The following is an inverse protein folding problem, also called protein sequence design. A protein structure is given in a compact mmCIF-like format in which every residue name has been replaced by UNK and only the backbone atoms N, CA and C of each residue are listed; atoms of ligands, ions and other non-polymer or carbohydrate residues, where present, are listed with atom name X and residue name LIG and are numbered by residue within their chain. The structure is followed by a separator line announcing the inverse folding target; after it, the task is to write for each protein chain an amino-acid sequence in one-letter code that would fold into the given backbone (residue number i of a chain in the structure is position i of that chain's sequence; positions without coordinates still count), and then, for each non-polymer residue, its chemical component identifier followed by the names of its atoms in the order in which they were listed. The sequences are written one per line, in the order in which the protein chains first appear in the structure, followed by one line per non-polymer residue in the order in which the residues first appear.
data_IF_994549697281
#
_entry.id   IF_994549697281
#
_cell.length_a   1.000
_cell.length_b   1.000
_cell.length_c   1.000
_cell.angle_alpha   90.00
_cell.angle_beta   90.00
_cell.angle_gamma   90.00
#
_symmetry.space_group_name_H-M   'P 1'
#
loop_
_entity.id
_entity.type
_entity.pdbx_description
1 polymer ?
#
# COMPACT_ATOMS: atom_id res chain seq x y z
N UNK A 1 -15.68 8.66 34.57
CA UNK A 1 -14.39 8.60 35.09
C UNK A 1 -13.42 8.68 33.92
N UNK A 2 -12.40 9.77 33.67
CA UNK A 2 -11.33 9.48 33.25
C UNK A 2 -10.33 8.60 33.92
N UNK A 3 -9.25 7.23 33.77
CA UNK A 3 -8.78 6.00 34.41
C UNK A 3 -7.45 6.85 33.85
N UNK A 4 -6.56 7.47 34.87
CA UNK A 4 -5.26 7.96 35.00
C UNK A 4 -4.11 7.14 34.10
N UNK A 5 -4.50 5.25 34.13
CA UNK A 5 -4.04 4.26 33.87
C UNK A 5 -3.71 4.39 32.39
N UNK A 6 -5.49 4.90 31.48
CA UNK A 6 -5.62 4.56 30.45
C UNK A 6 -5.04 6.08 29.46
N UNK A 7 -5.02 6.83 30.70
CA UNK A 7 -4.44 8.00 30.03
C UNK A 7 -3.00 8.08 29.72
N UNK A 8 -2.29 7.34 30.79
CA UNK A 8 -0.76 7.26 30.54
C UNK A 8 -0.35 6.06 30.00
N UNK A 9 -0.91 5.02 29.40
CA UNK A 9 -1.16 4.02 28.14
C UNK A 9 -0.86 4.89 27.57
N UNK A 10 -1.87 5.19 26.93
CA UNK A 10 -2.05 6.59 25.49
C UNK A 10 -0.70 7.04 25.17
N UNK A 11 -0.55 7.84 26.44
CA UNK A 11 0.41 8.93 25.75
C UNK A 11 1.70 8.01 26.17
N UNK A 12 2.42 7.07 26.54
CA UNK A 12 2.97 6.22 26.28
C UNK A 12 3.48 5.14 24.36
N UNK A 13 2.21 4.65 24.19
CA UNK A 13 2.26 4.54 22.95
C UNK A 13 2.56 5.64 22.11
N UNK A 14 2.39 6.62 22.32
CA UNK A 14 2.47 8.18 21.38
C UNK A 14 3.93 8.14 21.66
N UNK A 15 4.10 8.77 22.65
CA UNK A 15 5.94 8.97 23.12
C UNK A 15 7.01 8.04 22.83
N UNK A 16 6.58 6.75 23.29
CA UNK A 16 7.75 5.85 23.13
C UNK A 16 7.60 4.53 22.09
N UNK A 17 6.39 4.52 22.02
CA UNK A 17 5.55 3.23 21.22
C UNK A 17 5.51 3.10 19.60
N UNK A 18 5.78 4.17 19.28
CA UNK A 18 5.53 4.99 17.56
C UNK A 18 3.94 4.98 17.45
N UNK A 19 3.09 5.26 18.80
CA UNK A 19 1.36 5.01 17.81
C UNK A 19 1.26 6.22 16.64
N UNK A 20 1.11 6.06 15.59
CA UNK A 20 0.53 7.00 14.45
C UNK A 20 -0.61 6.75 13.81
N UNK A 21 -1.10 7.72 13.59
CA UNK A 21 -1.91 8.05 12.90
C UNK A 21 -1.28 7.84 11.42
N UNK A 22 -1.05 6.96 10.73
CA UNK A 22 -0.25 7.03 9.29
C UNK A 22 -1.03 8.30 8.33
N UNK A 23 -2.02 7.93 7.92
CA UNK A 23 -3.08 8.90 7.47
C UNK A 23 -4.12 9.30 7.60
N UNK A 24 -4.59 10.54 6.82
CA UNK A 24 -5.84 11.18 7.44
C UNK A 24 -6.20 11.25 5.29
N UNK A 25 -6.85 9.95 4.89
CA UNK A 25 -7.17 10.16 3.24
C UNK A 25 -8.22 10.68 2.92
N UNK A 26 -8.84 11.75 1.98
CA UNK A 26 -9.67 12.11 1.53
C UNK A 26 -10.18 11.54 0.06
N UNK A 27 -10.84 10.09 0.19
CA UNK A 27 -11.14 9.72 -1.46
C UNK A 27 -12.15 10.50 -2.20
N UNK A 28 -12.15 11.02 -3.32
CA UNK A 28 -12.59 11.96 -4.17
C UNK A 28 -13.35 11.10 -5.45
N UNK A 29 -14.26 11.40 -5.89
CA UNK A 29 -15.26 10.71 -6.93
C UNK A 29 -15.12 12.31 -8.18
N UNK A 30 -14.21 11.36 -9.35
CA UNK A 30 -14.11 12.48 -10.61
C UNK A 30 -15.02 11.62 -11.81
N UNK A 31 -15.86 11.00 -11.61
CA UNK A 31 -16.85 10.73 -12.10
C UNK A 31 -17.44 11.64 -13.09
N UNK A 32 -18.35 12.84 -11.96
CA UNK A 32 -18.77 13.98 -12.99
C UNK A 32 -17.41 15.34 -13.39
N UNK A 33 -16.30 14.92 -13.57
CA UNK A 33 -15.39 15.31 -14.43
C UNK A 33 -14.89 14.80 -16.01
N UNK A 34 -15.48 13.49 -16.02
CA UNK A 34 -15.29 12.95 -17.32
C UNK A 34 -15.97 13.70 -18.49
N UNK A 35 -15.32 14.29 -19.66
CA UNK A 35 -15.17 15.08 -20.99
C UNK A 35 -14.91 14.61 -21.88
N UNK A 36 -14.98 14.82 -23.09
CA UNK A 36 -14.18 14.48 -24.68
C UNK A 36 -13.52 15.04 -24.63
N UNK A 37 -13.71 16.57 -24.08
CA UNK A 37 -12.52 17.47 -24.39
C UNK A 37 -11.45 17.49 -23.39
N UNK A 38 -10.04 18.04 -23.42
CA UNK A 38 -9.42 16.97 -22.77
C UNK A 38 -8.89 18.20 -21.61
N UNK A 39 -9.15 19.68 -22.19
CA UNK A 39 -8.69 20.40 -21.41
C UNK A 39 -9.82 20.81 -20.08
N UNK A 40 -11.28 21.02 -20.84
CA UNK A 40 -12.10 20.69 -20.09
C UNK A 40 -12.31 19.54 -19.02
N UNK A 41 -11.72 18.68 -19.03
CA UNK A 41 -11.69 17.50 -18.17
C UNK A 41 -10.48 17.77 -17.17
N UNK A 42 -9.08 18.16 -17.76
CA UNK A 42 -8.09 18.87 -17.04
C UNK A 42 -8.65 19.69 -16.21
N UNK A 43 -9.18 20.99 -16.20
CA UNK A 43 -10.07 21.97 -15.44
C UNK A 43 -11.13 21.49 -14.81
N UNK A 44 -12.00 20.78 -14.67
CA UNK A 44 -13.04 20.04 -14.04
C UNK A 44 -11.89 19.07 -12.81
N UNK A 45 -11.25 18.23 -12.90
CA UNK A 45 -10.51 17.53 -12.05
C UNK A 45 -9.59 18.58 -10.92
N UNK A 46 -8.57 19.11 -11.78
CA UNK A 46 -8.43 20.31 -11.13
C UNK A 46 -9.02 21.29 -10.25
N UNK A 47 -10.01 21.57 -10.48
CA UNK A 47 -11.18 22.27 -9.17
C UNK A 47 -11.99 21.63 -8.59
N UNK A 48 -11.96 19.96 -8.96
CA UNK A 48 -12.86 19.36 -7.78
C UNK A 48 -11.99 18.84 -6.64
N UNK A 49 -10.93 18.50 -7.18
CA UNK A 49 -9.91 18.11 -6.15
C UNK A 49 -9.74 19.24 -5.31
N UNK A 50 -9.18 20.19 -5.62
CA UNK A 50 -8.69 21.73 -4.83
C UNK A 50 -9.98 22.09 -4.20
N UNK A 51 -11.15 22.34 -4.34
CA UNK A 51 -12.36 22.47 -3.74
C UNK A 51 -12.78 21.85 -2.45
N UNK A 52 -12.91 20.03 -3.23
CA UNK A 52 -12.99 19.58 -1.96
C UNK A 52 -12.03 18.76 -1.09
N UNK A 53 -10.63 19.51 -0.93
CA UNK A 53 -9.33 18.96 -0.29
C UNK A 53 -8.98 20.36 0.52
N UNK A 54 -9.60 21.55 -0.02
CA UNK A 54 -8.90 22.79 0.85
C UNK A 54 -8.34 22.69 2.61
N UNK A 55 -9.26 22.27 2.81
CA UNK A 55 -9.21 22.39 4.19
C UNK A 55 -8.61 21.03 5.17
N UNK A 56 -8.26 19.77 4.01
CA UNK A 56 -8.07 18.91 5.09
C UNK A 56 -6.63 18.67 5.69
N UNK A 57 -5.68 19.21 4.99
CA UNK A 57 -3.93 19.71 5.92
C UNK A 57 -4.80 20.25 7.30
N UNK A 58 -4.81 21.55 6.79
CA UNK A 58 -5.42 22.12 8.40
C UNK A 58 -6.24 21.60 9.39
N UNK A 59 -7.27 20.94 9.14
CA UNK A 59 -7.92 20.09 10.08
C UNK A 59 -7.01 18.82 10.52
N UNK A 60 -6.50 18.19 9.61
CA UNK A 60 -5.48 16.76 10.03
C UNK A 60 -4.45 17.38 10.78
N UNK A 61 -3.66 18.63 11.00
CA UNK A 61 -2.45 19.00 11.94
C UNK A 61 -3.17 19.99 13.40
N UNK A 62 -4.71 20.52 12.61
CA UNK A 62 -5.48 20.83 14.27
C UNK A 62 -6.20 19.82 15.01
N UNK A 63 -6.34 18.17 14.64
CA UNK A 63 -6.40 17.35 14.94
C UNK A 63 -5.37 16.57 15.96
N UNK A 64 -4.55 16.53 15.06
CA UNK A 64 -3.03 16.01 15.53
C UNK A 64 -2.52 16.81 17.07
N UNK A 65 -2.68 18.24 17.25
CA UNK A 65 -2.49 19.12 18.03
C UNK A 65 -3.10 18.77 19.28
N UNK A 66 -4.76 18.73 18.97
CA UNK A 66 -5.53 18.60 19.83
C UNK A 66 -5.30 17.89 20.83
N UNK A 67 -5.47 16.64 19.95
CA UNK A 67 -5.54 14.96 20.59
C UNK A 67 -4.11 14.10 21.14
N UNK A 68 -2.85 15.24 20.45
CA UNK A 68 -1.83 14.76 20.77
C UNK A 68 -1.60 13.86 20.44
N UNK A 69 -1.70 13.37 18.74
CA UNK A 69 -1.73 11.70 17.98
C UNK A 69 -0.89 12.33 16.62
N UNK A 70 0.18 12.45 16.78
CA UNK A 70 1.29 12.31 15.01
C UNK A 70 -0.11 11.95 13.99
N UNK A 71 -0.40 12.93 13.11
CA UNK A 71 -1.55 12.77 11.79
C UNK A 71 -0.07 12.92 10.90
N UNK A 72 0.85 11.74 10.29
CA UNK A 72 1.73 11.95 9.54
C UNK A 72 1.87 11.94 8.40
N UNK A 73 0.53 11.87 7.27
CA UNK A 73 0.09 12.52 6.16
C UNK A 73 -1.47 12.30 6.14
N UNK A 74 -1.73 13.50 5.26
CA UNK A 74 -2.51 14.04 4.56
C UNK A 74 -2.65 13.50 2.81
N UNK A 75 -3.29 12.57 2.43
CA UNK A 75 -3.39 12.52 1.09
C UNK A 75 -4.92 12.27 0.46
N UNK A 76 -5.09 12.13 -0.59
CA UNK A 76 -6.21 12.26 -1.54
C UNK A 76 -5.99 10.71 -2.28
N UNK A 77 -7.21 10.18 -2.58
CA UNK A 77 -8.24 9.50 -3.59
C UNK A 77 -8.63 9.48 -4.34
N UNK A 78 -8.37 9.03 -5.77
CA UNK A 78 -9.63 9.41 -6.34
C UNK A 78 -10.01 8.52 -7.39
N UNK A 79 -10.87 8.91 -8.34
CA UNK A 79 -11.95 7.68 -9.06
C UNK A 79 -10.51 7.28 -9.86
N UNK A 80 -10.20 5.80 -10.46
CA UNK A 80 -9.37 5.53 -11.43
C UNK A 80 -9.25 6.16 -12.89
N UNK A 81 -8.04 6.66 -12.84
CA UNK A 81 -7.84 7.88 -14.32
C UNK A 81 -8.33 7.24 -15.43
N UNK A 82 -7.88 5.95 -15.53
CA UNK A 82 -8.49 5.31 -17.23
C UNK A 82 -9.81 5.71 -16.97
N UNK A 83 -10.50 5.39 -15.90
CA UNK A 83 -12.22 5.64 -16.41
C UNK A 83 -12.67 7.04 -16.65
N UNK A 84 -12.22 8.16 -16.29
CA UNK A 84 -12.34 9.56 -16.07
C UNK A 84 -11.53 10.14 -17.37
N UNK A 85 -10.28 9.68 -17.77
CA UNK A 85 -9.95 10.06 -19.15
C UNK A 85 -10.17 9.35 -20.29
N UNK A 86 -10.57 8.70 -20.16
CA UNK A 86 -11.37 7.19 -21.93
C UNK A 86 -11.40 7.98 -22.19
N UNK A 87 -12.70 9.04 -22.46
CA UNK A 87 -13.15 9.78 -23.21
C UNK A 87 -12.41 11.08 -23.84
N UNK A 88 -11.33 11.61 -23.40
CA UNK A 88 -10.79 12.77 -23.74
C UNK A 88 -9.26 12.22 -24.11
N UNK A 89 -8.50 11.55 -23.87
CA UNK A 89 -7.06 11.14 -23.83
C UNK A 89 -7.10 10.27 -25.16
N UNK A 90 -6.25 10.45 -26.39
CA UNK A 90 -6.06 9.31 -27.41
C UNK A 90 -4.64 8.98 -27.40
N UNK A 91 -3.82 9.94 -26.26
CA UNK A 91 -2.04 9.00 -26.65
C UNK A 91 -2.02 9.01 -24.73
N UNK A 92 -0.54 7.96 -24.76
CA UNK A 92 -0.26 8.10 -23.19
C UNK A 92 0.30 9.85 -22.99
N UNK A 93 0.90 10.32 -23.88
CA UNK A 93 1.09 11.62 -23.11
C UNK A 93 0.01 12.41 -22.78
N UNK A 94 -1.60 12.27 -23.07
CA UNK A 94 -2.91 12.84 -22.84
C UNK A 94 -3.16 12.52 -21.38
N UNK A 95 -2.79 11.23 -21.32
CA UNK A 95 -3.04 10.58 -19.73
C UNK A 95 -1.66 11.71 -18.44
N UNK A 96 -0.68 11.43 -19.33
CA UNK A 96 0.56 12.03 -18.74
C UNK A 96 0.26 13.17 -18.06
N UNK A 97 -0.96 14.08 -18.99
CA UNK A 97 -0.89 16.10 -18.73
C UNK A 97 -2.26 15.83 -17.08
N UNK A 98 -2.91 14.56 -16.95
CA UNK A 98 -3.69 14.10 -16.17
C UNK A 98 -3.09 14.31 -15.10
N UNK A 99 -1.82 13.30 -14.72
CA UNK A 99 -1.16 13.34 -13.87
C UNK A 99 -0.83 14.52 -13.20
N UNK A 100 -0.22 15.57 -13.94
CA UNK A 100 0.35 16.56 -13.92
C UNK A 100 -0.23 17.73 -13.49
N UNK A 101 -1.69 17.44 -13.88
CA UNK A 101 -2.51 18.25 -12.80
C UNK A 101 -3.01 17.68 -11.40
N UNK A 102 -2.83 16.37 -11.73
CA UNK A 102 -3.22 16.16 -10.08
C UNK A 102 -2.20 16.60 -9.36
N UNK A 103 -0.80 16.64 -9.86
CA UNK A 103 0.39 16.84 -8.97
C UNK A 103 0.19 18.17 -8.79
N UNK A 104 -0.24 19.48 -9.47
CA UNK A 104 -0.57 20.28 -9.51
C UNK A 104 -1.40 20.62 -8.13
N UNK A 105 -2.88 19.77 -8.26
CA UNK A 105 -3.84 20.03 -7.31
C UNK A 105 -3.43 19.59 -6.05
N UNK A 106 -2.35 18.57 -5.77
CA UNK A 106 -2.07 18.01 -4.49
C UNK A 106 -0.81 19.20 -3.69
N UNK A 107 0.05 19.90 -4.64
CA UNK A 107 0.62 20.76 -4.19
C UNK A 107 -0.03 21.86 -3.89
N UNK A 108 -0.90 22.70 -4.54
CA UNK A 108 -2.02 23.61 -4.21
C UNK A 108 -2.43 23.40 -2.48
N UNK A 109 -3.48 22.40 -2.19
CA UNK A 109 -3.93 21.99 -1.31
C UNK A 109 -2.85 21.38 -0.02
N UNK A 110 -1.37 21.01 -0.13
CA UNK A 110 -0.58 20.40 0.85
C UNK A 110 -0.58 19.35 1.02
N UNK A 111 -0.87 18.29 0.10
CA UNK A 111 -1.01 16.86 0.58
C UNK A 111 0.39 16.38 -0.09
N UNK A 112 0.45 15.36 0.84
CA UNK A 112 1.72 14.51 0.83
C UNK A 112 1.50 13.29 -0.46
N UNK A 113 0.91 13.15 -0.80
CA UNK A 113 0.44 12.28 -2.16
C UNK A 113 -1.24 12.36 -2.72
N UNK A 114 -1.07 11.77 -4.02
CA UNK A 114 -2.21 11.88 -4.68
C UNK A 114 -2.34 10.47 -5.19
N UNK A 115 -3.05 9.24 -4.82
CA UNK A 115 -3.34 8.23 -5.51
C UNK A 115 -4.43 8.09 -6.51
N UNK A 116 -4.91 7.05 -7.19
CA UNK A 116 -5.72 6.89 -8.49
C UNK A 116 -5.31 7.22 -9.62
N UNK A 117 -4.07 7.19 -9.99
CA UNK A 117 -3.73 7.24 -10.96
C UNK A 117 -3.67 5.81 -11.79
N UNK A 118 -4.70 4.92 -12.07
CA UNK A 118 -4.76 3.79 -12.13
C UNK A 118 -5.70 2.94 -13.06
N UNK A 119 -5.64 1.78 -13.38
CA UNK A 119 -6.48 0.88 -14.22
C UNK A 119 -6.82 -0.19 -13.16
N UNK A 120 -7.83 -0.44 -13.68
CA UNK A 120 -8.52 -1.67 -13.78
C UNK A 120 -8.68 -2.99 -14.61
N UNK A 121 -7.72 -3.54 -14.75
CA UNK A 121 -7.50 -4.74 -16.01
C UNK A 121 -7.52 -6.10 -15.76
N UNK A 122 -8.46 -6.38 -14.10
CA UNK A 122 -8.30 -7.81 -14.10
C UNK A 122 -9.67 -8.67 -14.73
N UNK A 123 -10.41 -7.34 -15.57
CA UNK A 123 -11.32 -8.25 -16.18
C UNK A 123 -11.58 -8.13 -17.82
N UNK A 124 -10.68 -7.24 -17.90
CA UNK A 124 -10.13 -6.87 -19.62
C UNK A 124 -9.18 -5.95 -19.36
N UNK A 125 -8.48 -5.53 -20.61
CA UNK A 125 -7.58 -4.20 -21.11
C UNK A 125 -8.40 -3.38 -22.10
N UNK A 126 -8.97 -1.86 -21.65
CA UNK A 126 -9.61 -1.15 -22.45
C UNK A 126 -8.55 -0.08 -23.84
N UNK A 127 -8.38 0.05 -24.50
CA UNK A 127 -8.25 1.23 -25.26
C UNK A 127 -7.20 2.25 -24.16
N UNK A 128 -7.92 2.87 -23.21
CA UNK A 128 -8.38 3.90 -22.82
C UNK A 128 -7.06 3.12 -21.06
N UNK A 129 -7.16 2.26 -20.78
CA UNK A 129 -6.53 1.31 -19.62
C UNK A 129 -4.82 0.94 -20.24
N UNK A 130 -5.16 0.67 -21.40
CA UNK A 130 -3.64 0.48 -22.24
C UNK A 130 -2.79 1.90 -22.40
N UNK A 131 -3.56 2.72 -22.76
CA UNK A 131 -2.53 4.36 -22.75
C UNK A 131 -2.33 4.94 -21.12
N UNK A 132 -3.58 5.05 -20.65
CA UNK A 132 -3.06 4.89 -18.86
C UNK A 132 -1.31 4.36 -18.61
N UNK A 133 -1.51 2.85 -18.94
CA UNK A 133 -0.64 2.08 -18.30
C UNK A 133 1.19 2.21 -19.05
N UNK A 134 0.64 2.87 -20.46
CA UNK A 134 2.01 2.91 -21.28
C UNK A 134 2.58 4.61 -20.80
N UNK A 135 1.85 5.32 -19.94
CA UNK A 135 2.10 6.75 -19.44
C UNK A 135 2.75 6.54 -18.50
N UNK A 136 2.25 5.50 -17.34
CA UNK A 136 3.06 5.18 -15.79
C UNK A 136 4.41 6.10 -16.02
N UNK A 137 5.45 5.44 -17.15
CA UNK A 137 6.79 5.41 -16.45
C UNK A 137 6.75 7.64 -16.88
N UNK A 138 6.45 8.16 -17.74
CA UNK A 138 6.37 9.47 -17.93
C UNK A 138 5.93 10.05 -16.99
N UNK A 139 4.46 9.77 -16.39
CA UNK A 139 3.50 9.90 -15.41
C UNK A 139 4.39 10.02 -14.18
N UNK A 140 5.07 8.88 -13.75
CA UNK A 140 5.68 8.97 -12.03
C UNK A 140 6.94 9.65 -12.20
N UNK A 141 7.76 10.28 -13.40
CA UNK A 141 8.85 10.92 -13.97
C UNK A 141 8.63 12.33 -13.49
N UNK A 142 7.61 12.69 -14.08
CA UNK A 142 7.42 14.39 -14.08
C UNK A 142 6.46 14.85 -12.83
N UNK A 143 6.27 13.66 -11.88
CA UNK A 143 5.05 14.08 -10.69
C UNK A 143 5.81 13.75 -9.53
N UNK A 144 6.04 14.81 -8.49
CA UNK A 144 6.40 14.07 -6.87
C UNK A 144 5.20 13.54 -6.47
N UNK A 145 3.98 14.02 -6.50
CA UNK A 145 3.13 13.24 -5.34
C UNK A 145 1.94 12.00 -5.65
N UNK A 146 2.14 12.01 -7.07
CA UNK A 146 1.43 11.16 -7.85
C UNK A 146 1.45 9.65 -7.71
N UNK A 147 0.87 8.97 -6.91
CA UNK A 147 0.89 7.46 -7.36
C UNK A 147 -0.49 6.84 -7.61
N UNK A 148 0.59 5.53 -8.44
CA UNK A 148 -0.06 4.79 -9.54
C UNK A 148 -0.37 3.41 -8.69
N UNK A 149 -1.59 2.76 -9.36
CA UNK A 149 -1.42 1.06 -9.24
C UNK A 149 -2.45 0.58 -10.21
N UNK A 150 -2.07 -0.41 -10.74
CA UNK A 150 -2.87 -1.35 -11.91
C UNK A 150 -3.21 -2.53 -10.93
N UNK A 151 -4.61 -2.62 -10.79
CA UNK A 151 -5.15 -3.74 -10.32
C UNK A 151 -5.55 -5.07 -12.23
N UNK A 152 -4.51 -6.65 -11.77
CA UNK A 152 -3.97 -7.36 -12.88
C UNK A 152 -4.84 -8.57 -12.55
N UNK A 153 -5.61 -8.38 -11.18
CA UNK A 153 -5.85 -10.23 -10.99
C UNK A 153 -7.24 -10.13 -10.09
N UNK A 154 -7.64 -11.03 -9.70
CA UNK A 154 -8.99 -11.18 -9.24
C UNK A 154 -9.41 -12.61 -8.66
N UNK A 155 -9.76 -12.89 -7.39
CA UNK A 155 -10.50 -14.10 -7.26
C UNK A 155 -11.82 -14.68 -8.40
N UNK A 156 -12.09 -13.55 -8.67
CA UNK A 156 -13.60 -13.86 -9.83
C UNK A 156 -13.01 -13.72 -11.15
N UNK A 157 -11.89 -13.12 -11.20
CA UNK A 157 -11.65 -13.00 -13.24
C UNK A 157 -10.59 -13.88 -13.29
N UNK A 158 -9.63 -14.63 -12.28
CA UNK A 158 -7.72 -14.84 -12.73
C UNK A 158 -7.54 -13.51 -12.56
N UNK A 159 -6.15 -13.87 -13.19
CA UNK A 159 -4.96 -13.12 -13.75
C UNK A 159 -4.74 -12.57 -15.45
N UNK A 160 -4.69 -11.32 -15.82
CA UNK A 160 -5.09 -11.12 -17.28
C UNK A 160 -3.10 -11.14 -17.28
N UNK A 161 -2.82 -11.92 -18.00
CA UNK A 161 -1.23 -11.91 -18.41
C UNK A 161 -0.82 -11.33 -19.26
N UNK A 162 -1.60 -10.58 -20.21
CA UNK A 162 -1.38 -9.54 -20.86
C UNK A 162 -1.20 -8.05 -20.24
N UNK A 163 -2.00 -8.25 -18.93
CA UNK A 163 -1.32 -6.72 -18.65
C UNK A 163 -0.23 -7.05 -17.40
N UNK A 164 -0.03 -8.34 -16.92
CA UNK A 164 0.87 -8.68 -16.23
C UNK A 164 2.62 -8.47 -17.21
N UNK A 165 2.42 -8.97 -18.33
CA UNK A 165 3.23 -8.56 -19.34
C UNK A 165 4.01 -7.72 -19.31
N UNK A 166 2.91 -6.51 -19.83
CA UNK A 166 2.87 -5.44 -20.16
C UNK A 166 3.78 -4.45 -18.93
N UNK A 167 3.24 -4.72 -17.43
CA UNK A 167 3.58 -4.40 -15.99
C UNK A 167 5.17 -4.39 -15.72
N UNK A 168 5.39 -5.73 -16.16
CA UNK A 168 6.76 -5.93 -16.02
C UNK A 168 7.51 -5.40 -17.04
N UNK A 169 7.26 -4.22 -18.49
CA UNK A 169 8.08 -4.01 -19.19
C UNK A 169 7.94 -2.18 -18.72
N UNK A 170 6.76 -2.33 -17.88
CA UNK A 170 6.23 -0.66 -17.85
C UNK A 170 7.64 -0.43 -15.75
N UNK A 171 7.46 -1.46 -15.46
CA UNK A 171 8.20 -1.32 -14.32
C UNK A 171 9.72 -1.01 -14.40
N UNK A 172 10.51 -1.78 -15.88
CA UNK A 172 11.48 -1.32 -15.98
C UNK A 172 11.34 0.17 -17.12
N UNK A 173 10.54 0.35 -17.45
CA UNK A 173 10.86 1.74 -18.00
C UNK A 173 10.58 2.91 -17.13
N UNK A 174 9.77 2.91 -16.23
CA UNK A 174 9.60 3.32 -14.95
C UNK A 174 11.00 3.93 -14.10
N UNK A 175 11.83 2.44 -14.20
CA UNK A 175 13.24 2.68 -13.30
C UNK A 175 13.84 3.22 -14.00
N UNK A 176 13.87 3.43 -15.17
CA UNK A 176 15.06 3.90 -16.08
C UNK A 176 14.62 5.20 -16.30
N UNK A 177 13.47 5.69 -16.36
CA UNK A 177 12.81 7.18 -16.43
C UNK A 177 13.29 7.86 -15.15
N UNK A 178 13.54 7.13 -14.31
CA UNK A 178 13.91 7.78 -12.76
C UNK A 178 15.12 7.34 -12.29
N UNK A 179 16.27 6.85 -12.91
CA UNK A 179 17.32 6.28 -12.53
C UNK A 179 18.17 7.33 -11.86
N UNK A 180 17.98 8.22 -12.15
CA UNK A 180 18.79 9.47 -11.00
C UNK A 180 18.47 9.84 -9.95
N UNK A 181 17.40 9.24 -9.75
CA UNK A 181 17.02 9.09 -8.47
C UNK A 181 16.35 7.52 -7.57
N UNK A 182 17.48 6.86 -7.83
CA UNK A 182 17.82 5.60 -7.41
C UNK A 182 16.02 4.69 -7.90
N UNK A 183 15.66 4.60 -9.26
CA UNK A 183 14.50 4.27 -9.66
C UNK A 183 13.41 4.73 -8.77
N UNK A 184 13.03 5.88 -8.11
CA UNK A 184 11.94 5.84 -7.12
C UNK A 184 10.77 5.63 -7.64
N UNK A 185 10.73 6.44 -9.09
CA UNK A 185 9.72 6.30 -9.52
C UNK A 185 8.83 4.56 -9.16
N UNK A 186 9.48 3.42 -9.25
CA UNK A 186 9.05 2.37 -8.84
C UNK A 186 8.11 1.92 -7.92
N UNK A 187 9.16 2.97 -6.38
CA UNK A 187 8.29 3.05 -5.15
C UNK A 187 6.67 3.71 -5.35
N UNK A 188 6.09 4.72 -6.36
CA UNK A 188 5.20 4.80 -6.70
C UNK A 188 4.23 3.93 -7.45
N UNK A 189 4.40 3.08 -7.79
CA UNK A 189 3.81 2.11 -8.68
C UNK A 189 3.37 0.45 -8.36
N UNK A 190 1.79 0.11 -7.86
CA UNK A 190 1.55 -0.49 -7.03
C UNK A 190 1.10 -1.98 -8.46
N UNK A 191 1.10 -3.06 -8.41
CA UNK A 191 0.12 -3.85 -8.76
C UNK A 191 -0.33 -4.86 -8.51
N UNK A 192 -1.73 -4.71 -8.43
CA UNK A 192 -2.70 -5.60 -7.26
C UNK A 192 -3.31 -6.64 -8.20
N UNK A 193 -3.39 -8.18 -7.03
CA UNK A 193 -4.60 -8.51 -6.93
C UNK A 193 -6.14 -8.10 -6.42
N UNK A 194 -6.58 -8.36 -6.42
CA UNK A 194 -8.36 -7.66 -5.37
C UNK A 194 -8.00 -6.45 -4.80
N UNK A 195 -7.62 -5.73 -5.45
CA UNK A 195 -7.47 -4.45 -4.67
C UNK A 195 -8.55 -3.95 -4.20
N UNK A 196 -8.91 -3.28 -2.77
CA UNK A 196 -9.79 -3.18 -2.41
C UNK A 196 -10.50 -1.28 -2.39
N UNK A 197 -11.43 -1.12 -2.88
CA UNK A 197 -11.94 0.21 -3.22
C UNK A 197 -11.90 0.95 -2.28
N UNK A 198 -11.74 0.64 -1.06
CA UNK A 198 -11.36 1.81 0.32
C UNK A 198 -10.13 2.17 0.73
N UNK A 199 -9.18 1.75 0.29
CA UNK A 199 -7.38 1.34 0.66
C UNK A 199 -7.13 3.32 1.24
N UNK A 200 -6.95 2.95 2.37
CA UNK A 200 -6.28 5.03 2.42
C UNK A 200 -4.60 4.67 1.96
N UNK A 201 -4.18 4.10 1.81
CA UNK A 201 -2.77 4.23 1.80
C UNK A 201 -1.94 4.46 0.33
N UNK A 202 -0.79 4.95 0.62
CA UNK A 202 -0.06 5.49 -0.37
C UNK A 202 -0.41 5.22 -1.98
N UNK A 203 0.53 4.52 -2.38
CA UNK A 203 0.61 3.72 -3.90
C UNK A 203 -0.21 2.80 -4.55
N UNK A 204 -1.15 2.40 -3.76
CA UNK A 204 -2.15 1.75 -3.80
C UNK A 204 -3.42 2.12 -3.70
N UNK A 205 -3.89 3.33 -3.50
CA UNK A 205 -5.04 3.97 -2.79
C UNK A 205 -5.87 4.81 -4.33
N UNK A 206 -7.02 4.07 -4.30
CA UNK A 206 -7.49 4.77 -4.97
C UNK A 206 -9.29 4.93 -4.63
N UNK A 207 -9.80 5.85 -5.29
CA UNK A 207 -11.43 6.18 -4.99
C UNK A 207 -12.37 4.91 -5.68
N UNK A 208 -13.12 3.93 -5.37
CA UNK A 208 -13.74 2.67 -5.99
C UNK A 208 -15.38 4.30 -6.68
N UNK A 209 -15.41 3.33 -7.60
CA UNK A 209 -16.88 3.96 -8.33
C UNK A 209 -18.07 3.59 -7.61
N UNK A 210 -18.11 2.98 -6.68
CA UNK A 210 -19.44 2.58 -5.65
C UNK A 210 -19.20 2.98 -4.57
N UNK A 211 -18.15 4.21 -3.85
CA UNK A 211 -18.06 4.59 -2.91
C UNK A 211 -18.99 6.36 -2.84
N UNK A 212 -19.11 6.55 -1.96
CA UNK A 212 -19.56 7.62 -1.85
C UNK A 212 -18.95 9.04 -2.94
N UNK A 213 -19.21 10.56 -3.08
CA UNK A 213 -18.76 11.21 -3.65
C UNK A 213 -17.61 11.79 -3.15
N UNK A 214 -17.84 11.87 -2.03
CA UNK A 214 -16.76 12.07 -1.18
C UNK A 214 -16.41 11.49 0.11
N UNK A 215 -15.07 10.96 0.67
CA UNK A 215 -15.19 9.82 1.88
C UNK A 215 -14.04 9.93 2.63
N UNK A 216 -14.10 10.05 3.86
CA UNK A 216 -12.61 10.10 5.01
C UNK A 216 -11.91 8.88 5.38
N UNK A 217 -11.23 8.50 4.63
CA UNK A 217 -10.86 7.20 5.48
C UNK A 217 -9.28 7.54 6.11
N UNK A 218 -9.20 7.02 7.53
CA UNK A 218 -7.87 6.68 8.26
C UNK A 218 -7.06 5.46 8.32
N UNK A 219 -5.90 6.28 8.30
CA UNK A 219 -5.00 4.78 8.06
C UNK A 219 -4.10 4.95 9.61
N UNK A 220 -4.11 3.53 10.64
CA UNK A 220 -3.53 4.04 11.91
C UNK A 220 -2.50 2.86 11.97
N UNK A 221 -1.41 3.33 12.54
CA UNK A 221 -0.41 2.37 12.87
C UNK A 221 0.59 1.99 13.93
N UNK A 222 1.28 0.84 14.31
CA UNK A 222 1.81 0.98 15.75
C UNK A 222 2.28 -0.34 15.93
N UNK A 223 3.37 -0.75 14.98
CA UNK A 223 4.19 -1.97 15.47
C UNK A 223 4.56 -1.84 16.55
N UNK A 224 5.53 -0.93 16.60
CA UNK A 224 6.11 -0.88 17.92
C UNK A 224 5.18 -0.53 19.60
N UNK A 225 3.78 -0.40 19.09
CA UNK A 225 3.42 -0.70 20.33
C UNK A 225 2.73 -2.57 20.25
N UNK A 226 2.24 -2.96 19.47
CA UNK A 226 2.48 -4.70 19.83
C UNK A 226 3.76 -5.26 20.21
N UNK A 227 4.88 -4.81 19.82
CA UNK A 227 5.81 -4.99 20.38
C UNK A 227 5.86 -4.66 21.52
N UNK A 228 6.02 -3.75 21.88
CA UNK A 228 6.22 -3.74 23.29
C UNK A 228 5.13 -4.26 24.19
N UNK A 229 3.74 -4.63 23.65
CA UNK A 229 3.18 -5.50 24.47
C UNK A 229 3.57 -6.69 24.69
N UNK A 230 4.14 -6.70 23.77
CA UNK A 230 4.74 -8.86 23.56
C UNK A 230 5.37 -9.05 24.79
N UNK A 231 6.74 -7.93 24.43
CA UNK A 231 8.16 -8.09 25.44
C UNK A 231 7.41 -8.15 26.84
N UNK A 232 6.43 -7.76 27.40
CA UNK A 232 5.61 -8.47 28.74
C UNK A 232 4.97 -9.57 28.91
N UNK A 233 5.35 -10.00 27.98
CA UNK A 233 4.77 -11.34 28.32
C UNK A 233 5.50 -12.50 27.56
N UNK A 234 6.54 -12.21 27.18
CA UNK A 234 8.00 -13.51 26.80
C UNK A 234 7.53 -14.65 27.65
N UNK A 235 7.89 -15.40 26.80
CA UNK A 235 7.58 -17.42 27.65
C UNK A 235 5.97 -17.51 28.13
N UNK A 236 5.67 -16.59 27.51
CA UNK A 236 3.83 -17.08 27.67
C UNK A 236 3.60 -18.02 26.62
N UNK A 237 2.46 -18.60 27.00
CA UNK A 237 1.85 -19.46 26.03
C UNK A 237 1.23 -18.57 24.62
N UNK A 238 0.84 -19.30 23.59
CA UNK A 238 0.35 -18.56 22.32
C UNK A 238 -0.97 -17.62 22.52
N UNK A 239 -1.76 -18.64 23.23
CA UNK A 239 -3.07 -18.05 23.57
C UNK A 239 -3.12 -16.53 24.80
N UNK A 240 -1.77 -16.56 25.32
CA UNK A 240 -1.44 -15.70 26.08
C UNK A 240 -1.29 -14.13 24.80
N UNK A 241 -0.39 -14.85 24.09
CA UNK A 241 0.14 -14.00 23.13
C UNK A 241 -1.16 -13.08 22.22
N UNK A 242 -1.99 -14.33 21.44
CA UNK A 242 -3.11 -14.03 20.74
C UNK A 242 -4.30 -12.95 21.46
N UNK A 243 -4.24 -13.13 23.15
CA UNK A 243 -5.33 -12.08 23.59
C UNK A 243 -4.18 -10.32 23.48
N UNK A 244 -3.10 -10.33 24.18
CA UNK A 244 -2.52 -9.35 24.28
C UNK A 244 -2.11 -8.66 22.86
N UNK A 245 -2.07 -9.51 21.51
CA UNK A 245 -2.06 -8.44 20.18
C UNK A 245 -3.77 -8.01 19.78
N UNK A 246 -4.53 -8.82 20.29
CA UNK A 246 -6.00 -8.57 20.04
C UNK A 246 -6.47 -7.16 20.98
N UNK A 247 -5.89 -7.30 22.20
CA UNK A 247 -6.20 -6.18 22.76
C UNK A 247 -5.16 -5.16 22.60
N UNK A 248 -4.46 -4.84 21.70
CA UNK A 248 -3.37 -4.07 21.81
C UNK A 248 -4.29 -3.25 20.70
N UNK A 249 -4.24 -4.11 19.53
CA UNK A 249 -4.63 -3.97 18.05
C UNK A 249 -6.19 -3.03 18.17
N UNK A 250 -6.91 -3.20 19.07
CA UNK A 250 -8.37 -3.12 19.80
C UNK A 250 -8.08 -1.62 20.43
N UNK A 251 -7.28 -1.00 21.09
CA UNK A 251 -6.67 0.25 21.31
C UNK A 251 -6.20 1.23 20.67
N UNK A 252 -5.31 0.77 19.05
CA UNK A 252 -4.73 1.38 18.67
C UNK A 252 -5.67 1.79 17.83
N UNK A 253 -6.55 0.40 17.51
CA UNK A 253 -8.04 1.19 16.58
C UNK A 253 -8.92 2.26 16.71
N UNK A 254 -9.00 2.05 17.99
CA UNK A 254 -10.18 3.28 18.78
C UNK A 254 -8.98 4.37 18.63
N UNK A 255 -8.10 4.60 18.44
CA UNK A 255 -7.56 6.07 18.40
C UNK A 255 -7.98 6.90 16.72
N UNK A 256 -7.29 5.60 15.66
CA UNK A 256 -7.72 6.29 14.47
C UNK A 256 -9.37 6.18 14.38
N UNK A 257 -10.49 5.51 14.86
CA UNK A 257 -11.44 5.80 15.03
C UNK A 257 -11.66 7.29 15.74
N UNK A 258 -10.95 7.64 16.90
CA UNK A 258 -11.66 9.05 16.94
C UNK A 258 -10.76 10.05 16.74
N UNK A 259 -10.06 9.96 15.72
CA UNK A 259 -9.49 10.72 14.46
C UNK A 259 -10.70 10.98 13.23
N UNK A 260 -10.94 9.88 13.05
CA UNK A 260 -11.32 9.79 12.17
C UNK A 260 -12.66 10.55 11.83
N UNK A 261 -13.86 10.25 13.20
CA UNK A 261 -15.10 10.75 13.67
C UNK A 261 -14.97 12.34 13.48
N UNK A 262 -13.64 12.69 13.91
CA UNK A 262 -13.40 14.07 14.12
C UNK A 262 -13.10 15.07 13.10
N UNK A 263 -12.09 14.11 12.17
CA UNK A 263 -11.90 14.86 10.74
C UNK A 263 -13.27 14.92 10.06
N UNK A 264 -14.05 13.62 9.47
CA UNK A 264 -15.41 13.86 9.14
C UNK A 264 -16.30 14.90 9.87
N UNK A 265 -16.67 14.87 11.04
CA UNK A 265 -17.52 15.50 11.32
C UNK A 265 -17.00 17.74 11.10
N UNK A 266 -15.45 17.55 11.01
CA UNK A 266 -15.01 18.97 10.72
C UNK A 266 -14.76 19.26 9.34
N UNK A 267 -14.99 18.10 8.66
CA UNK A 267 -14.79 18.76 6.60
C UNK A 267 -15.93 18.12 6.82
N UNK A 268 -17.09 17.91 7.02
CA UNK A 268 -18.62 17.74 6.57
C UNK A 268 -18.94 16.93 5.67
N UNK A 269 -17.84 15.71 5.37
CA UNK A 269 -17.77 14.37 5.02
C UNK A 269 -17.68 13.12 5.43
N UNK A 270 -18.60 12.06 4.76
CA UNK A 270 -18.84 11.17 5.74
C UNK A 270 -17.95 10.41 6.24
N UNK A 271 -17.73 9.84 6.82
CA UNK A 271 -16.91 8.48 7.24
C UNK A 271 -16.68 7.49 6.86
N UNK A 272 -15.88 7.02 6.23
CA UNK A 272 -15.70 5.74 5.29
C UNK A 272 -15.22 4.80 6.55
N UNK A 273 -13.93 4.26 6.65
CA UNK A 273 -13.21 2.86 7.20
C UNK A 273 -11.80 3.94 8.43
N UNK A 274 -11.50 2.84 9.16
CA UNK A 274 -10.31 2.88 9.98
C UNK A 274 -9.37 1.56 9.66
N UNK A 275 -8.47 1.78 8.22
CA UNK A 275 -7.37 1.03 8.26
C UNK A 275 -6.70 0.35 9.24
N UNK A 276 -6.81 -0.63 9.79
CA UNK A 276 -5.92 -0.59 11.22
C UNK A 276 -4.39 -1.82 10.20
N UNK A 277 -3.12 -0.61 9.89
CA UNK A 277 -2.07 -1.59 8.99
C UNK A 277 -1.02 -1.06 9.95
N UNK A 278 -0.07 -2.58 10.54
CA UNK A 278 1.19 -2.71 11.00
C UNK A 278 2.04 -2.44 9.94
N UNK A 279 1.89 -1.44 9.83
CA UNK A 279 2.90 -0.67 8.53
C UNK A 279 4.11 0.06 9.02
N UNK A 280 5.10 -0.94 9.29
CA UNK A 280 6.53 0.07 9.71
C UNK A 280 7.15 1.08 9.23
N UNK A 281 8.28 1.54 10.16
CA UNK A 281 8.92 2.86 9.51
C UNK A 281 10.65 2.32 9.43
N UNK A 282 11.45 2.86 9.03
CA UNK A 282 12.88 2.64 9.72
C UNK A 282 13.04 3.32 10.79
N UNK A 283 12.67 3.51 11.56
CA UNK A 283 12.46 3.84 13.10
C UNK A 283 13.13 2.68 13.97
N UNK A 284 14.03 3.29 15.10
CA UNK A 284 13.96 1.67 15.78
C UNK A 284 13.21 1.62 16.63
N UNK A 285 12.43 -0.19 16.57
CA UNK A 285 11.10 -0.08 17.47
C UNK A 285 10.02 -0.48 16.93
N UNK A 286 10.12 -0.13 15.66
CA UNK A 286 8.88 0.33 14.98
C UNK A 286 9.30 -0.78 13.60
N UNK A 287 8.90 -2.11 13.95
CA UNK A 287 9.31 -2.93 13.07
C UNK A 287 8.21 -4.15 13.52
N UNK A 288 8.04 -4.83 11.92
CA UNK A 288 6.85 -6.38 12.18
C UNK A 288 7.80 -7.40 12.24
N UNK A 289 9.15 -7.35 11.80
CA UNK A 289 9.99 -8.34 12.15
C UNK A 289 10.63 -8.69 13.42
N UNK A 290 10.36 -7.40 14.23
CA UNK A 290 10.61 -7.26 15.52
C UNK A 290 9.38 -8.36 16.76
N UNK A 291 8.13 -8.12 16.13
CA UNK A 291 6.98 -8.21 16.44
C UNK A 291 7.41 -9.67 16.23
N UNK A 292 7.89 -10.43 15.36
CA UNK A 292 8.20 -11.71 14.97
C UNK A 292 8.98 -12.35 15.71
N UNK A 293 10.01 -12.08 16.24
CA UNK A 293 11.29 -12.16 17.29
C UNK A 293 10.80 -12.19 18.44
N UNK A 294 9.49 -11.39 18.47
CA UNK A 294 9.37 -11.89 20.00
C UNK A 294 8.18 -12.41 20.36
N UNK A 295 7.38 -12.87 19.40
CA UNK A 295 6.72 -14.16 19.24
C UNK A 295 7.43 -15.36 19.26
N UNK A 296 9.30 -15.38 19.22
CA UNK A 296 10.01 -16.73 19.35
C UNK A 296 11.01 -16.83 18.16
N UNK A 297 10.94 -16.11 16.89
CA UNK A 297 12.00 -16.26 16.00
C UNK A 297 13.14 -15.92 16.27
N UNK A 298 14.80 -16.48 16.00
CA UNK A 298 15.55 -15.45 16.10
C UNK A 298 16.02 -14.51 14.56
N UNK A 299 14.94 -14.60 13.62
CA UNK A 299 15.43 -13.44 12.78
C UNK A 299 13.38 -13.24 11.45
N UNK A 300 13.07 -12.67 11.27
CA UNK A 300 12.28 -12.90 10.29
C UNK A 300 13.03 -13.70 8.77
N UNK A 301 12.46 -14.68 8.38
CA UNK A 301 13.08 -15.57 7.46
C UNK A 301 13.07 -17.50 7.91
N UNK A 302 13.19 -17.38 9.42
CA UNK A 302 13.88 -18.74 10.05
C UNK A 302 12.07 -19.34 9.75
N UNK A 303 12.30 -20.69 9.93
CA UNK A 303 11.03 -21.23 10.12
C UNK A 303 9.93 -21.35 10.74
N UNK A 304 9.07 -21.28 10.92
CA UNK A 304 7.69 -20.46 11.41
C UNK A 304 7.42 -19.43 11.13
N UNK A 305 8.35 -18.40 10.41
CA UNK A 305 7.82 -17.01 10.11
C UNK A 305 6.23 -16.83 9.54
N UNK A 306 6.27 -17.67 8.45
CA UNK A 306 4.84 -17.60 7.78
C UNK A 306 3.40 -18.18 8.98
N UNK A 307 3.60 -18.93 9.97
CA UNK A 307 2.87 -19.00 10.93
C UNK A 307 3.12 -18.18 12.14
N UNK A 308 3.52 -17.23 12.33
CA UNK A 308 3.85 -16.25 13.29
C UNK A 308 3.08 -14.78 12.58
N UNK A 309 3.45 -15.17 11.26
CA UNK A 309 3.01 -13.68 10.34
C UNK A 309 1.00 -14.19 10.23
N UNK A 310 0.73 -15.30 10.25
CA UNK A 310 -0.45 -15.86 10.23
C UNK A 310 -1.47 -15.54 11.26
N UNK A 311 -0.57 -16.36 12.41
CA UNK A 311 -1.20 -15.28 14.16
C UNK A 311 -1.02 -14.09 13.89
N UNK A 312 -0.11 -13.28 14.02
CA UNK A 312 -0.33 -12.02 14.01
C UNK A 312 -1.25 -11.38 12.96
N UNK A 313 -1.16 -11.85 11.98
CA UNK A 313 -2.13 -11.02 11.12
C UNK A 313 -4.24 -10.76 11.42
N UNK A 314 -4.17 -12.48 11.75
CA UNK A 314 -5.49 -12.76 12.37
C UNK A 314 -5.45 -12.05 13.57
N UNK A 315 -4.85 -11.87 14.55
CA UNK A 315 -5.28 -11.31 16.18
C UNK A 315 -5.14 -9.83 15.90
N UNK A 316 -4.98 -9.24 15.00
CA UNK A 316 -4.67 -7.27 14.46
C UNK A 316 -5.87 -7.43 14.18
N UNK A 317 -6.68 -8.47 12.87
CA UNK A 317 -7.92 -8.13 12.50
C UNK A 317 -9.13 -8.68 13.52
N UNK A 318 -8.90 -9.18 14.21
CA UNK A 318 -9.84 -9.61 15.07
C UNK A 318 -10.20 -8.37 16.15
N UNK A 319 -8.51 -8.07 16.58
CA UNK A 319 -8.96 -6.38 17.15
C UNK A 319 -9.71 -5.73 16.93
N UNK A 320 -9.21 -4.97 15.61
CA UNK A 320 -9.95 -4.24 14.60
C UNK A 320 -11.22 -4.17 14.70
N UNK A 321 -11.90 -5.21 14.38
CA UNK A 321 -13.00 -5.74 14.22
C UNK A 321 -14.13 -5.54 15.61
N UNK A 322 -13.38 -5.87 16.29
CA UNK A 322 -13.91 -5.41 17.81
C UNK A 322 -14.39 -4.04 18.29
N UNK A 323 -13.15 -3.02 17.66
CA UNK A 323 -13.08 -1.73 18.23
C UNK A 323 -13.78 -0.95 17.27
N UNK A 324 -14.20 -1.07 16.29
CA UNK A 324 -14.86 -0.69 15.01
C UNK A 324 -15.91 -1.66 13.88
N UNK A 325 -17.06 -0.79 13.68
CA UNK A 325 -17.42 -1.92 12.62
C UNK A 325 -17.14 -1.01 10.95
N UNK A 326 -16.49 -0.11 11.23
CA UNK A 326 -15.88 0.69 10.15
C UNK A 326 -14.16 0.41 9.81
N UNK A 327 -14.02 -0.95 10.33
CA UNK A 327 -12.61 -1.74 9.74
C UNK A 327 -12.52 -1.87 7.89
N UNK A 328 -11.69 -1.55 7.70
CA UNK A 328 -11.68 -1.71 5.76
C UNK A 328 -10.14 -2.00 6.06
N UNK A 329 -9.71 -1.54 4.57
CA UNK A 329 -8.65 -0.59 3.67
C UNK A 329 -7.66 -2.58 3.63
N UNK A 330 -6.57 -2.32 3.74
CA UNK A 330 -5.41 -2.95 3.80
C UNK A 330 -5.39 -4.08 5.06
N UNK A 331 -6.02 -3.69 6.02
CA UNK A 331 -5.78 -3.91 7.60
C UNK A 331 -5.21 -5.55 7.85
N UNK A 332 -4.11 -5.52 8.78
CA UNK A 332 -3.39 -6.69 9.10
C UNK A 332 -1.87 -6.22 9.25
N UNK A 333 -0.63 -6.61 9.22
CA UNK A 333 0.72 -7.02 9.07
C UNK A 333 1.10 -6.47 7.77
N UNK A 334 1.89 -6.22 7.46
CA UNK A 334 2.69 -5.30 6.50
C UNK A 334 3.96 -6.00 6.74
N UNK A 335 4.64 -6.14 5.50
CA UNK A 335 6.17 -6.67 5.47
C UNK A 335 6.99 -5.98 4.37
N UNK A 336 7.00 -4.58 4.65
CA UNK A 336 7.79 -4.28 3.20
C UNK A 336 9.07 -4.50 3.70
N UNK A 337 10.22 -4.00 2.81
CA UNK A 337 11.38 -4.36 2.67
C UNK A 337 12.03 -2.96 4.02
N UNK A 338 12.22 -2.04 2.96
CA UNK A 338 13.08 -1.03 3.12
C UNK A 338 12.04 0.07 4.01
N UNK A 339 10.89 -0.02 4.45
CA UNK A 339 10.41 0.52 5.33
C UNK A 339 10.97 -0.43 7.33
N UNK A 340 11.14 -1.17 6.90
CA UNK A 340 11.24 -2.07 8.78
C UNK A 340 12.96 -2.03 8.52
N UNK A 341 13.38 -1.81 9.39
CA UNK A 341 14.47 -2.24 10.18
C UNK A 341 14.86 -3.80 10.22
N UNK A 342 14.22 -4.19 10.97
CA UNK A 342 14.05 -5.96 11.12
C UNK A 342 14.00 -6.65 9.92
N UNK A 343 13.34 -5.92 8.59
CA UNK A 343 13.65 -7.27 7.56
C UNK A 343 14.60 -6.71 6.88
N UNK A 344 15.32 -5.18 6.72
CA UNK A 344 16.76 -5.03 6.40
C UNK A 344 17.55 -6.04 6.86
N UNK A 345 17.20 -6.46 8.11
CA UNK A 345 18.54 -6.99 9.03
C UNK A 345 18.07 -8.40 8.43
N UNK A 346 17.73 -9.23 8.33
CA UNK A 346 16.92 -10.48 7.90
C UNK A 346 17.52 -11.00 6.85
N UNK A 347 17.45 -9.82 5.81
CA UNK A 347 17.63 -10.00 3.98
C UNK A 347 19.12 -10.32 4.35
N UNK A 348 19.84 -8.99 5.00
CA UNK A 348 21.61 -8.66 4.90
C UNK A 348 21.89 -10.22 5.78
N UNK A 349 21.60 -10.83 6.54
CA UNK A 349 21.52 -11.99 7.18
C UNK A 349 21.41 -13.02 6.46
N UNK A 350 20.85 -12.98 5.75
CA UNK A 350 20.49 -13.98 4.45
C UNK A 350 19.56 -15.25 5.58
N UNK A 351 18.43 -15.00 6.10
CA UNK A 351 17.56 -14.95 6.75
C UNK A 351 16.49 -14.81 6.09
N UNK A 352 15.84 -13.87 5.28
CA UNK A 352 15.22 -13.50 4.35
C UNK A 352 15.34 -13.51 2.82
N UNK A 353 14.60 -14.06 2.06
CA UNK A 353 14.85 -14.35 0.40
C UNK A 353 13.85 -13.47 0.27
N UNK A 354 13.44 -13.95 -1.20
CA UNK A 354 12.35 -13.04 -2.18
C UNK A 354 11.29 -14.64 -2.23
N UNK A 355 11.71 -15.52 -2.32
CA UNK A 355 11.02 -16.76 -2.47
C UNK A 355 10.17 -17.12 -0.69
N UNK A 356 11.24 -16.75 0.01
CA UNK A 356 10.64 -16.62 1.64
C UNK A 356 9.66 -15.29 1.61
N UNK A 357 9.51 -14.44 1.56
CA UNK A 357 8.40 -13.31 1.28
C UNK A 357 7.37 -13.75 0.53
N UNK A 358 7.12 -14.11 -1.05
CA UNK A 358 5.90 -15.11 -1.04
C UNK A 358 5.45 -15.72 -0.33
N UNK A 359 6.04 -16.73 -0.05
CA UNK A 359 5.39 -17.41 0.91
C UNK A 359 4.78 -16.83 2.00
N UNK A 360 5.65 -15.43 2.80
CA UNK A 360 4.67 -14.90 3.79
C UNK A 360 3.71 -13.89 2.97
N UNK A 361 3.76 -13.85 2.12
CA UNK A 361 2.15 -13.30 1.25
C UNK A 361 1.27 -13.63 0.92
N UNK A 362 0.96 -14.94 1.24
CA UNK A 362 0.08 -16.20 1.68
C UNK A 362 -0.64 -15.91 3.24
N UNK A 363 -0.08 -14.82 3.76
CA UNK A 363 -0.46 -14.64 4.86
C UNK A 363 -0.40 -13.37 5.78
N UNK A 364 0.01 -12.29 4.65
CA UNK A 364 0.35 -10.58 5.87
C UNK A 364 -1.04 -10.28 5.12
N UNK A 365 -1.21 -8.82 5.04
CA UNK A 365 -2.37 -7.76 4.63
C UNK A 365 -2.02 -7.72 3.20
N UNK A 366 -1.19 -7.69 2.47
CA UNK A 366 -0.20 -6.93 1.10
C UNK A 366 -0.15 -7.28 0.36
N UNK A 367 1.28 -8.00 0.79
CA UNK A 367 2.39 -8.68 -0.65
C UNK A 367 3.90 -8.35 -0.44
N UNK A 368 4.44 -8.57 -1.61
CA UNK A 368 5.75 -7.85 -1.62
C UNK A 368 5.81 -6.44 -2.06
N UNK A 369 6.31 -5.80 -0.82
CA UNK A 369 6.39 -4.47 -0.60
C UNK A 369 7.99 -3.98 -0.45
N UNK A 370 7.68 -2.57 -1.60
CA UNK A 370 9.54 -1.81 -1.25
C UNK A 370 10.72 -2.65 -1.40
N UNK A 371 10.66 -3.84 -2.12
CA UNK A 371 11.76 -4.71 -2.62
C UNK A 371 12.43 -4.46 -3.75
N UNK A 372 13.89 -3.97 -3.45
CA UNK A 372 14.62 -3.26 -4.35
C UNK A 372 15.18 -4.65 -4.96
N UNK A 373 15.68 -4.70 -5.99
CA UNK A 373 16.20 -5.65 -7.31
C UNK A 373 17.37 -5.34 -8.00
N UNK A 374 17.99 -6.07 -8.73
CA UNK A 374 19.01 -5.66 -9.28
C UNK A 374 18.25 -5.11 -10.57
N UNK A 375 19.38 -3.84 -10.95
CA UNK A 375 18.53 -3.30 -12.06
C UNK A 375 18.97 -4.00 -13.65
N UNK A 376 19.02 -4.58 -13.50
CA UNK A 376 19.91 -5.54 -15.12
C UNK A 376 18.55 -6.60 -15.07
N UNK A 377 17.73 -6.99 -14.06
CA UNK A 377 16.47 -8.07 -13.60
C UNK A 377 15.71 -7.70 -15.34
N UNK A 378 15.38 -8.72 -15.90
CA UNK A 378 14.60 -8.77 -16.87
C UNK A 378 13.08 -8.47 -16.62
N UNK A 379 12.14 -7.80 -17.82
CA UNK A 379 11.10 -7.58 -17.44
C UNK A 379 10.41 -8.90 -17.16
N UNK A 380 10.19 -9.50 -18.16
CA UNK A 380 9.91 -11.13 -17.95
C UNK A 380 9.97 -11.64 -16.61
N UNK A 381 11.12 -11.65 -15.63
CA UNK A 381 11.48 -11.62 -14.41
C UNK A 381 10.36 -11.56 -13.59
N UNK A 382 10.41 -9.76 -13.83
CA UNK A 382 9.37 -9.20 -13.27
C UNK A 382 8.00 -9.30 -13.09
N UNK A 383 7.62 -9.44 -14.53
CA UNK A 383 6.11 -10.26 -14.78
C UNK A 383 6.14 -11.10 -13.97
N UNK A 384 6.61 -12.45 -14.29
CA UNK A 384 6.93 -13.80 -13.27
C UNK A 384 6.52 -13.65 -12.13
N UNK A 385 7.35 -12.99 -11.27
CA UNK A 385 7.25 -12.38 -9.61
C UNK A 385 5.63 -12.24 -9.77
N UNK A 386 5.11 -11.07 -10.62
CA UNK A 386 3.88 -10.57 -10.48
C UNK A 386 3.03 -11.40 -10.70
N UNK A 387 2.95 -12.54 -11.53
CA UNK A 387 2.25 -13.71 -11.84
C UNK A 387 1.79 -14.24 -10.53
N UNK A 388 2.99 -14.89 -9.65
CA UNK A 388 2.90 -15.45 -8.57
C UNK A 388 2.51 -14.99 -7.36
N UNK A 389 2.47 -13.76 -7.44
CA UNK A 389 1.79 -13.01 -6.25
C UNK A 389 0.30 -12.67 -6.94
N UNK A 390 -0.51 -12.54 -7.68
CA UNK A 390 -1.50 -12.47 -8.35
C UNK A 390 -2.04 -13.68 -8.08
N UNK A 391 -1.48 -14.66 -8.22
CA UNK A 391 -2.24 -16.33 -7.97
C UNK A 391 -2.01 -16.63 -6.26
N UNK A 392 -1.14 -16.34 -5.25
CA UNK A 392 -1.52 -16.18 -4.27
C UNK A 392 -2.61 -15.70 -3.90
N UNK A 393 -2.48 -13.68 -4.10
CA UNK A 393 -4.12 -13.69 -3.99
C UNK A 393 -5.12 -13.85 -4.35
N UNK A 394 -5.09 -14.76 -5.74
CA UNK A 394 -6.33 -15.37 -6.26
C UNK A 394 -7.17 -16.41 -5.59
N UNK A 395 -6.31 -17.26 -5.46
CA UNK A 395 -6.13 -18.57 -4.57
C UNK A 395 -6.22 -18.53 -3.11
N UNK A 396 -6.33 -17.47 -2.70
CA UNK A 396 -6.57 -17.21 -0.81
C UNK A 396 -7.72 -16.38 -0.66
N UNK A 397 -8.23 -15.54 -1.87
CA UNK A 397 -9.21 -14.58 -1.57
C UNK A 397 -8.79 -13.13 -0.94
N UNK A 398 -7.46 -13.23 -1.14
CA UNK A 398 -7.03 -12.02 -0.12
C UNK A 398 -6.43 -11.16 -1.27
N UNK A 399 -6.54 -9.33 -0.82
CA UNK A 399 -5.20 -8.91 -1.52
C UNK A 399 -3.88 -9.00 -1.09
N UNK A 400 -3.43 -9.18 -2.82
CA UNK A 400 -1.42 -8.97 -3.10
C UNK A 400 -1.44 -8.13 -3.90
N UNK A 401 -0.24 -7.17 -3.40
CA UNK A 401 0.58 -6.77 -4.24
C UNK A 401 1.48 -6.46 -4.31
N UNK A 402 2.45 -6.20 -5.36
CA UNK A 402 3.88 -6.11 -6.46
C UNK A 402 4.50 -4.57 -6.45
N UNK A 403 5.26 -4.41 -5.45
CA UNK A 403 5.71 -2.81 -5.32
C UNK A 403 7.40 -3.53 -5.31
N UNK A 404 8.05 -3.87 -6.93
CA UNK A 404 9.25 -4.00 -7.23
C UNK A 404 9.64 -2.95 -7.39
N UNK A 405 11.18 -2.38 -7.01
CA UNK A 405 12.38 -1.57 -7.44
C UNK A 405 13.46 -2.02 -7.96
N UNK A 406 13.60 -2.30 -9.61
CA UNK A 406 14.91 -2.53 -10.35
C UNK A 406 15.73 -1.26 -10.09
N UNK A 407 16.68 -1.31 -9.18
CA UNK A 407 17.32 -0.31 -8.96
C UNK A 407 18.73 0.11 -10.09
N UNK A 408 18.61 0.92 -11.53
CA UNK A 408 19.15 1.16 -11.98
C UNK A 408 20.79 1.00 -11.80
N UNK A 409 21.70 0.48 -12.84
CA UNK A 409 23.34 0.63 -12.10
C UNK A 409 23.63 -0.27 -10.75
N UNK A 410 22.49 -0.62 -9.87
CA UNK A 410 23.28 -1.74 -8.58
C UNK A 410 22.65 -3.20 -8.88
N UNK A 411 23.80 -3.60 -8.37
CA UNK A 411 23.56 -5.20 -8.05
C UNK A 411 23.58 -5.73 -6.35
N UNK A 412 23.25 -7.10 -6.86
CA UNK A 412 23.62 -7.78 -5.01
C UNK A 412 24.45 -7.23 -4.36
N UNK A 413 24.54 -7.09 -2.75
CA UNK A 413 25.17 -6.72 -2.41
C UNK A 413 25.41 -4.95 -1.95
N UNK A 414 24.85 -4.35 -2.55
CA UNK A 414 24.59 -3.02 -2.50
C UNK A 414 23.57 -2.88 -1.33
N UNK A 415 23.39 -1.59 -1.33
CA UNK A 415 21.58 -0.67 -0.82
C UNK A 415 21.62 0.82 -1.72
N UNK A 416 19.98 0.83 -1.76
CA UNK A 416 19.54 1.82 -2.02
C UNK A 416 19.05 2.49 -1.03
N UNK A 417 19.29 3.95 -0.81
CA UNK A 417 18.17 4.89 -0.17
C UNK A 417 17.02 5.23 -1.03
N UNK A 418 16.12 5.39 -0.30
CA UNK A 418 14.90 6.03 -0.71
C UNK A 418 14.14 7.32 0.22
N UNK A 419 15.03 7.45 1.55
CA UNK A 419 14.52 8.42 2.31
C UNK A 419 14.02 8.90 2.97
N UNK A 420 13.63 9.23 4.25
CA UNK A 420 12.07 9.92 5.02
C UNK A 420 11.44 8.34 5.34
N UNK A 421 10.46 7.81 5.29
CA UNK A 421 9.35 7.13 5.44
C UNK A 421 9.48 5.81 4.78
N UNK A 422 10.46 5.63 3.83
CA UNK A 422 10.90 4.71 2.58
C UNK A 422 11.76 3.93 3.01
N UNK A 423 12.85 5.09 3.79
CA UNK A 423 13.85 4.10 4.08
C UNK A 423 14.97 3.98 3.60
N UNK A 424 15.47 2.82 3.50
CA UNK A 424 16.59 2.12 2.60
C UNK A 424 16.72 0.41 2.12
N UNK A 425 17.20 0.23 1.32
CA UNK A 425 16.72 -1.34 0.96
C UNK A 425 17.67 -2.23 0.18
N UNK A 426 18.54 -3.21 1.25
CA UNK A 426 19.13 -3.84 0.26
C UNK A 426 19.20 -4.57 -1.13
N UNK A 427 19.27 -4.47 -1.83
CA UNK A 427 19.48 -5.10 -3.21
C UNK A 427 19.44 -6.80 -3.22
N UNK A 428 18.23 -7.02 -3.08
CA UNK A 428 17.93 -8.40 -3.06
C UNK A 428 18.25 -9.57 -4.45
N UNK A 429 18.70 -10.90 -4.04
CA UNK A 429 18.94 -11.38 -5.62
C UNK A 429 17.38 -12.10 -5.73
N UNK A 430 17.37 -11.99 -6.88
CA UNK A 430 16.16 -13.01 -7.90
C UNK A 430 16.52 -14.35 -8.82
N UNK A 431 15.79 -14.98 -8.65
CA UNK A 431 16.05 -16.06 -9.63
C UNK A 431 16.70 -16.06 -11.31
N UNK A 432 17.66 -16.60 -11.21
CA UNK A 432 18.00 -16.18 -12.72
C UNK A 432 18.11 -17.30 -13.59
N UNK A 433 16.72 -18.02 -13.65
CA UNK A 433 16.20 -19.12 -14.71
C UNK A 433 14.82 -18.53 -15.26
N UNK A 434 14.86 -18.77 -16.34
CA UNK A 434 13.77 -17.96 -17.33
C UNK A 434 12.70 -18.52 -17.14
N UNK A 435 11.69 -17.14 -16.90
CA UNK A 435 9.87 -17.42 -17.07
C UNK A 435 9.72 -16.85 -18.85
N UNK A 436 10.72 -16.63 -19.45
CA UNK A 436 10.29 -15.86 -20.77
C UNK A 436 8.73 -16.81 -21.67
N UNK A 437 9.58 -18.07 -21.87
CA UNK A 437 7.84 -18.88 -22.43
C UNK A 437 6.84 -18.78 -21.73
N UNK A 438 6.43 -18.76 -20.32
CA UNK A 438 5.61 -18.71 -19.52
C UNK A 438 5.01 -17.45 -19.97
N UNK A 439 5.65 -16.10 -19.25
CA UNK A 439 5.21 -15.08 -19.61
C UNK A 439 4.91 -14.61 -20.80
N UNK A 440 5.03 -14.99 -21.98
CA UNK A 440 5.16 -14.58 -23.53
C UNK A 440 3.95 -15.49 -23.88
N UNK A 441 2.82 -16.28 -23.19
CA UNK A 441 2.08 -16.73 -23.54
C UNK A 441 1.11 -16.21 -23.69
N UNK A 442 0.69 -14.70 -22.79
CA UNK A 442 -0.43 -14.10 -22.51
C UNK A 442 -1.39 -14.58 -22.46
N UNK A 443 -2.69 -14.09 -22.54
CA UNK A 443 -3.84 -14.25 -22.30
C UNK A 443 -4.60 -14.01 -20.84
N UNK A 444 -4.93 -15.34 -20.22
CA UNK A 444 -5.71 -15.18 -18.94
C UNK A 444 -5.22 -16.66 -18.24
N UNK A 445 -4.97 -16.87 -17.08
CA UNK A 445 -4.79 -17.66 -16.25
C UNK A 445 -6.69 -17.73 -15.71
N UNK A 446 -7.55 -18.66 -15.49
CA UNK A 446 -8.34 -18.77 -15.05
C UNK A 446 -9.16 -18.59 -13.77
N UNK A 447 -9.96 -17.95 -13.55
CA UNK A 447 -10.11 -18.23 -12.05
C UNK A 447 -10.17 -19.50 -11.57
N UNK A 448 -9.66 -19.57 -9.87
CA UNK A 448 -10.12 -21.24 -9.78
C UNK A 448 -11.89 -21.50 -9.58
N UNK A 449 -11.69 -22.58 -9.04
CA UNK A 449 -13.32 -23.09 -9.42
C UNK A 449 -13.60 -22.63 -7.50
N UNK A 450 -14.41 -22.15 -7.29
CA UNK A 450 -15.10 -21.80 -6.30
C UNK A 450 -15.94 -22.88 -4.93
N UNK A 451 -16.21 -24.18 -6.01
CA UNK A 451 -16.98 -24.96 -5.09
C UNK A 451 -16.60 -26.04 -5.04
N UNK A 452 -14.66 -26.35 -4.97
CA UNK A 452 -14.01 -27.05 -4.59
C UNK A 452 -13.29 -26.40 -3.25
N UNK A 453 -13.44 -26.88 -2.03
CA UNK A 453 -11.76 -26.48 -1.38
C UNK A 453 -11.11 -27.31 -1.04
N UNK A 454 -9.88 -27.00 -1.43
CA UNK A 454 -9.33 -28.35 -1.03
C UNK A 454 -8.12 -27.32 -0.08
#
# INVERSE_FOLDING_TARGET
MINIYEVTETNNMVEKENLDVRTITMGISLLDCIDSDLNACLDKIYKKITESAKDLVKTGEEIAQEFGVPIVNKRISVTPIALVGGAACKTPEDFAKIAEVMDKAAHEVGVNFIGGYSALVNKGMTHADELLIRSIPMALSRTENVCSSVNVGSTRCGINMDAVRLLGEIIKETAEYTKEQDSLGCAKLVVFCNAPDDNPFMAGAFHGVTEADRIINVGVSGPGVVKTALESVRGESFEVLCETIKKTAFKVTRVGQLVAKEASKRLKVPFGIVDLSLAPTPAIGDSVADILCEIGLEHAGAPGTTAALALLNDQVKKGGVMASSYVGGLSGAFIPVSEDQGMIDAVTAGALTLEKLEAMTCVCSVGLDMIAIPGDTKATTISGIIADEMAIGMINNKTTAVRLIPVIGKGVGETVEFGGLLGYAPIMPVNQFSCDAFVNRGGRIPARIHSFKN
#
